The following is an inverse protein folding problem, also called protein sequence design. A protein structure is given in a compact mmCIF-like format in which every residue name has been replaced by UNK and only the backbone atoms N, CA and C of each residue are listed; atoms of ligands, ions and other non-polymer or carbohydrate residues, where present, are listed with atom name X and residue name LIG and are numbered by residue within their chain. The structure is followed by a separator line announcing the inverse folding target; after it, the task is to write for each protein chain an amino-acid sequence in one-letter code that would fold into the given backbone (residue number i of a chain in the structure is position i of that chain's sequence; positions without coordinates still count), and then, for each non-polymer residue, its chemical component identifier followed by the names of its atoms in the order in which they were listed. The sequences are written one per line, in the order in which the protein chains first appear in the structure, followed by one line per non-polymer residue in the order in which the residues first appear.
data_IF_919554004896
#
_entry.id   IF_919554004896
#
_cell.length_a   1.000
_cell.length_b   1.000
_cell.length_c   1.000
_cell.angle_alpha   90.00
_cell.angle_beta   90.00
_cell.angle_gamma   90.00
#
_symmetry.space_group_name_H-M   'P 1'
#
loop_
_entity.id
_entity.type
_entity.pdbx_description
1 polymer ?
#
# COMPACT_ATOMS: atom_id res chain seq x y z
N UNK A 1 21.78 24.91 -16.72
CA UNK A 1 20.64 24.63 -15.51
C UNK A 1 20.46 23.52 -16.46
N UNK A 2 19.99 21.67 -15.95
CA UNK A 2 18.88 20.94 -16.57
C UNK A 2 17.46 21.21 -16.63
N UNK A 3 16.95 20.57 -18.03
CA UNK A 3 16.02 20.85 -18.29
C UNK A 3 14.73 20.25 -16.99
N UNK A 4 13.97 20.76 -16.82
CA UNK A 4 13.19 20.16 -16.27
C UNK A 4 11.73 20.01 -16.98
N UNK A 5 11.41 18.45 -17.38
CA UNK A 5 10.60 18.10 -17.62
C UNK A 5 9.17 17.42 -16.56
N UNK A 6 7.94 17.99 -16.63
CA UNK A 6 7.48 17.84 -15.31
C UNK A 6 6.06 18.08 -16.06
N UNK A 7 5.61 18.23 -17.09
CA UNK A 7 3.74 17.53 -17.91
C UNK A 7 3.07 17.47 -16.86
N UNK A 8 3.24 15.82 -16.72
CA UNK A 8 1.92 15.24 -16.03
C UNK A 8 1.78 16.20 -14.42
N UNK A 9 2.81 16.94 -14.10
CA UNK A 9 2.87 17.52 -12.58
C UNK A 9 2.02 18.68 -13.09
N UNK A 10 2.00 19.33 -14.18
CA UNK A 10 2.05 20.85 -14.51
C UNK A 10 0.07 20.31 -14.51
N UNK A 11 -0.33 19.57 -15.49
CA UNK A 11 -1.62 19.00 -16.09
C UNK A 11 -2.28 18.57 -14.72
N UNK A 12 -2.36 17.78 -13.75
CA UNK A 12 -2.30 17.28 -12.38
C UNK A 12 -2.62 18.40 -11.83
N UNK A 13 -1.70 19.48 -11.50
CA UNK A 13 -1.77 21.01 -11.03
C UNK A 13 -2.89 22.00 -11.35
N UNK A 14 -3.00 21.95 -12.88
CA UNK A 14 -4.15 22.27 -13.29
C UNK A 14 -5.57 21.71 -13.21
N UNK A 15 -5.68 20.29 -13.45
CA UNK A 15 -6.69 19.78 -13.00
C UNK A 15 -7.26 19.91 -11.52
N UNK A 16 -6.28 19.61 -10.44
CA UNK A 16 -7.05 19.86 -9.37
C UNK A 16 -7.59 21.09 -8.50
N UNK A 17 -6.94 22.05 -9.72
CA UNK A 17 -7.44 23.65 -9.37
C UNK A 17 -8.81 23.86 -10.49
N UNK A 18 -9.22 23.13 -11.25
CA UNK A 18 -10.44 23.23 -11.68
C UNK A 18 -10.15 24.22 -13.57
N UNK A 19 -8.77 24.35 -13.73
CA UNK A 19 -8.39 24.84 -14.70
C UNK A 19 -8.30 24.03 -15.85
N UNK A 20 -9.11 24.82 -17.14
CA UNK A 20 -8.66 24.15 -18.44
C UNK A 20 -7.26 24.80 -18.78
N UNK A 21 -6.74 24.31 -19.83
CA UNK A 21 -5.14 24.97 -20.50
C UNK A 21 -5.50 26.05 -20.61
N UNK A 22 -6.93 27.16 -21.81
CA UNK A 22 -6.51 28.53 -21.87
C UNK A 22 -6.55 29.39 -20.36
N UNK A 23 -7.27 28.94 -19.13
CA UNK A 23 -7.02 29.84 -18.38
C UNK A 23 -6.05 29.75 -17.52
N UNK A 24 -5.09 28.24 -16.99
CA UNK A 24 -3.77 28.78 -16.83
C UNK A 24 -3.05 29.31 -17.90
N UNK A 25 -2.69 29.31 -19.56
CA UNK A 25 -1.63 29.90 -19.94
C UNK A 25 -2.10 31.37 -19.48
N UNK A 26 -3.59 31.99 -19.34
CA UNK A 26 -3.16 33.38 -19.24
C UNK A 26 -2.98 33.55 -17.91
N UNK A 27 -3.52 32.78 -17.35
CA UNK A 27 -2.73 33.27 -16.02
C UNK A 27 -0.95 33.79 -15.42
N UNK A 28 -0.62 32.66 -16.76
CA UNK A 28 1.11 32.62 -16.24
C UNK A 28 1.61 33.20 -17.52
N UNK A 29 0.58 33.94 -18.11
CA UNK A 29 0.79 34.98 -19.46
C UNK A 29 2.02 34.02 -20.81
N UNK A 30 1.64 33.17 -21.16
CA UNK A 30 2.16 32.42 -22.06
C UNK A 30 0.98 31.68 -23.52
N UNK A 31 1.20 31.25 -24.56
CA UNK A 31 0.27 30.77 -25.30
C UNK A 31 -0.36 29.46 -24.53
N UNK A 32 -1.98 28.48 -24.99
CA UNK A 32 -2.10 27.87 -25.05
C UNK A 32 -1.52 26.63 -25.94
N UNK A 33 -1.25 27.20 -26.09
CA UNK A 33 -0.12 25.93 -27.06
C UNK A 33 1.38 25.60 -26.40
N UNK A 34 1.80 26.73 -25.88
CA UNK A 34 2.94 26.82 -25.71
C UNK A 34 2.98 25.71 -24.15
N UNK A 35 1.54 26.25 -23.38
CA UNK A 35 1.02 25.01 -22.06
C UNK A 35 1.09 23.64 -22.54
N UNK A 36 0.74 23.26 -23.72
CA UNK A 36 -0.04 21.89 -23.93
C UNK A 36 1.15 21.03 -24.48
N UNK A 37 2.35 22.16 -24.67
CA UNK A 37 3.76 21.61 -25.26
C UNK A 37 4.55 21.13 -23.73
N UNK A 38 4.36 21.88 -23.26
CA UNK A 38 4.91 21.79 -21.42
C UNK A 38 3.99 20.25 -20.99
N UNK A 39 2.79 20.14 -20.98
CA UNK A 39 1.97 19.26 -20.05
C UNK A 39 2.17 17.61 -20.72
N UNK A 40 2.73 17.65 -22.43
CA UNK A 40 3.25 16.65 -22.90
C UNK A 40 4.61 16.45 -23.00
N UNK A 41 5.93 17.05 -22.33
CA UNK A 41 6.76 16.96 -21.67
C UNK A 41 7.69 17.36 -23.12
N UNK A 42 6.96 18.13 -24.23
CA UNK A 42 7.60 18.33 -25.70
C UNK A 42 8.60 19.92 -25.57
N UNK A 43 8.49 20.57 -24.32
CA UNK A 43 9.37 21.42 -23.90
C UNK A 43 9.17 21.49 -22.68
N UNK A 44 10.75 21.76 -22.27
CA UNK A 44 10.34 22.31 -20.32
C UNK A 44 9.97 23.22 -19.92
N UNK A 45 9.37 22.85 -18.75
CA UNK A 45 9.24 24.12 -17.90
C UNK A 45 10.53 25.21 -17.18
N UNK A 46 10.52 26.23 -17.97
CA UNK A 46 11.39 27.63 -18.11
C UNK A 46 11.19 27.94 -16.44
N UNK A 47 12.44 28.30 -16.49
CA UNK A 47 12.67 28.80 -14.90
C UNK A 47 11.50 29.99 -14.67
N UNK A 48 10.55 30.83 -15.79
CA UNK A 48 9.90 32.06 -15.49
C UNK A 48 8.55 31.45 -15.63
N UNK A 49 8.17 30.20 -15.95
CA UNK A 49 7.23 29.46 -16.12
C UNK A 49 7.22 28.97 -14.51
N UNK A 50 7.96 28.62 -14.13
CA UNK A 50 8.06 27.80 -12.84
C UNK A 50 7.93 29.14 -11.58
N UNK A 51 8.37 30.17 -11.78
CA UNK A 51 8.38 31.21 -10.75
C UNK A 51 7.02 31.71 -10.57
N UNK A 52 6.13 31.62 -12.09
CA UNK A 52 5.06 31.69 -11.95
C UNK A 52 3.84 30.93 -11.65
N UNK A 53 4.32 29.47 -11.56
CA UNK A 53 3.67 28.59 -10.86
C UNK A 53 3.56 28.66 -9.28
N UNK A 54 4.70 28.79 -8.86
CA UNK A 54 4.66 29.08 -7.23
C UNK A 54 4.82 30.26 -7.09
N UNK A 55 4.17 31.57 -7.18
CA UNK A 55 3.74 32.48 -6.52
C UNK A 55 1.68 32.55 -7.01
N UNK A 56 1.30 32.06 -8.81
CA UNK A 56 0.45 31.54 -8.26
C UNK A 56 -0.42 30.61 -7.64
N UNK A 57 0.05 29.23 -7.46
CA UNK A 57 -0.34 28.07 -6.74
C UNK A 57 0.36 27.98 -5.28
N UNK A 58 1.49 28.82 -4.71
CA UNK A 58 2.00 28.66 -3.32
C UNK A 58 2.68 27.17 -3.25
N UNK A 59 2.87 26.43 -4.60
CA UNK A 59 3.50 25.74 -4.74
C UNK A 59 5.17 25.94 -4.66
N UNK A 60 5.79 24.94 -3.90
CA UNK A 60 7.78 24.59 -3.65
C UNK A 60 8.43 24.51 -5.40
N UNK A 61 9.12 25.64 -5.55
CA UNK A 61 9.73 24.92 -7.37
C UNK A 61 10.62 23.41 -6.78
N UNK A 62 10.47 22.78 -6.35
CA UNK A 62 11.00 21.31 -6.18
C UNK A 62 9.78 20.56 -6.50
N UNK A 63 8.75 21.20 -6.00
CA UNK A 63 7.39 20.03 -6.84
C UNK A 63 7.66 19.52 -8.35
N UNK A 64 8.11 20.48 -8.80
CA UNK A 64 8.86 20.08 -10.45
C UNK A 64 9.70 19.44 -10.91
N UNK A 65 10.49 18.85 -9.38
CA UNK A 65 11.69 18.44 -9.95
C UNK A 65 12.13 16.96 -10.13
N UNK A 66 13.09 16.40 -11.06
CA UNK A 66 13.50 15.04 -11.03
C UNK A 66 13.79 14.51 -9.44
N UNK A 67 14.50 15.18 -9.04
CA UNK A 67 14.58 14.50 -7.41
C UNK A 67 13.47 13.67 -6.89
N UNK A 68 12.29 14.21 -6.60
CA UNK A 68 10.79 13.98 -6.58
C UNK A 68 10.36 12.64 -6.83
N UNK A 69 10.90 12.26 -8.29
CA UNK A 69 10.30 11.20 -9.28
C UNK A 69 11.47 10.09 -8.11
N UNK A 70 12.78 10.57 -8.42
CA UNK A 70 13.32 9.09 -7.74
C UNK A 70 13.42 9.04 -6.48
N UNK A 71 12.31 10.19 -5.41
CA UNK A 71 12.36 9.85 -4.22
C UNK A 71 11.39 8.33 -4.31
N UNK A 72 10.45 9.07 -5.41
CA UNK A 72 8.66 7.76 -5.50
C UNK A 72 9.13 6.77 -5.70
N UNK A 73 10.66 6.19 -6.62
CA UNK A 73 10.73 5.45 -7.45
C UNK A 73 11.41 4.33 -6.16
N UNK A 74 12.40 4.97 -5.22
CA UNK A 74 12.27 4.28 -4.30
C UNK A 74 11.52 3.68 -3.25
N UNK A 75 10.55 4.99 -2.89
CA UNK A 75 9.64 4.95 -1.98
C UNK A 75 8.73 3.45 -2.64
N UNK A 76 8.35 3.42 -4.30
CA UNK A 76 7.95 2.18 -4.62
C UNK A 76 8.75 1.07 -4.44
N UNK A 77 9.72 0.93 -4.72
CA UNK A 77 11.10 0.10 -4.57
C UNK A 77 10.54 -0.82 -3.34
N UNK A 78 11.14 -0.26 -2.14
CA UNK A 78 10.51 -0.46 -0.57
C UNK A 78 8.92 -1.06 -0.35
N UNK A 79 7.86 -0.14 -1.04
CA UNK A 79 6.24 -0.19 0.09
C UNK A 79 5.65 -1.51 -0.55
N UNK A 80 6.59 -1.75 -1.85
CA UNK A 80 5.92 -3.19 -3.19
C UNK A 80 6.64 -4.12 -3.65
N UNK A 81 7.72 -4.02 -2.41
CA UNK A 81 9.26 -5.04 -2.31
C UNK A 81 8.58 -6.41 -3.59
N UNK A 82 8.02 -7.17 -1.93
CA UNK A 82 7.24 -8.24 -3.21
C UNK A 82 6.60 -8.58 -4.19
N UNK A 83 5.79 -7.61 -4.37
CA UNK A 83 4.44 -7.62 -5.43
C UNK A 83 5.48 -7.24 -6.97
N UNK A 84 6.91 -6.36 -7.27
CA UNK A 84 7.98 -6.24 -8.07
C UNK A 84 8.58 -7.52 -7.73
N UNK A 85 9.06 -7.78 -7.05
CA UNK A 85 9.85 -8.99 -6.83
C UNK A 85 9.46 -10.24 -7.98
N UNK A 86 8.06 -10.27 -7.68
CA UNK A 86 6.86 -11.59 -8.21
C UNK A 86 6.79 -11.13 -9.22
N UNK A 87 6.43 -9.91 -9.72
CA UNK A 87 6.02 -9.78 -11.20
C UNK A 87 7.05 -9.89 -11.90
N UNK A 88 8.49 -9.60 -11.09
CA UNK A 88 10.11 -8.62 -12.04
C UNK A 88 10.19 -7.81 -12.73
N UNK A 89 9.09 -6.38 -11.97
CA UNK A 89 9.02 -5.38 -12.77
C UNK A 89 10.64 -4.78 -12.39
N UNK A 90 10.79 -4.05 -13.82
CA UNK A 90 11.74 -3.43 -13.79
C UNK A 90 12.18 -1.63 -13.29
N UNK A 91 13.37 -1.42 -12.91
CA UNK A 91 13.32 -0.24 -12.09
C UNK A 91 13.46 1.03 -13.21
N UNK A 92 13.25 0.44 -14.58
CA UNK A 92 12.78 1.71 -15.66
C UNK A 92 11.68 1.58 -15.57
N UNK A 93 10.84 0.42 -15.45
CA UNK A 93 9.20 0.50 -15.48
C UNK A 93 8.78 1.26 -14.76
N UNK A 94 9.40 0.94 -13.43
CA UNK A 94 8.97 1.78 -12.19
C UNK A 94 9.27 3.41 -12.39
N UNK A 95 10.41 3.65 -13.01
CA UNK A 95 10.67 5.22 -13.04
C UNK A 95 10.02 5.47 -14.37
N UNK A 96 9.24 5.02 -15.23
CA UNK A 96 8.14 5.28 -15.86
C UNK A 96 7.19 5.78 -15.74
N UNK A 97 6.15 4.82 -14.78
CA UNK A 97 5.37 5.34 -13.87
C UNK A 97 5.20 5.91 -12.82
N UNK A 98 6.83 6.39 -12.07
CA UNK A 98 6.58 7.53 -11.40
C UNK A 98 6.65 8.86 -12.25
N UNK A 99 7.17 8.61 -13.43
CA UNK A 99 7.83 10.05 -14.36
C UNK A 99 5.66 10.44 -15.01
N UNK A 100 5.32 9.41 -15.67
CA UNK A 100 4.50 9.55 -16.31
C UNK A 100 3.22 9.30 -16.04
N UNK A 101 3.10 8.87 -14.62
CA UNK A 101 1.57 8.86 -13.70
C UNK A 101 2.02 8.77 -12.48
N UNK A 102 2.60 9.74 -12.16
CA UNK A 102 2.30 10.23 -10.62
C UNK A 102 1.23 10.33 -9.57
N UNK A 103 -0.01 10.58 -9.99
CA UNK A 103 -1.04 10.14 -9.34
C UNK A 103 -1.06 8.23 -9.21
N UNK A 104 -0.99 7.81 -10.49
CA UNK A 104 -1.05 6.76 -9.64
C UNK A 104 -0.39 5.45 -9.05
N UNK A 105 0.83 6.53 -9.07
CA UNK A 105 2.29 5.80 -8.27
C UNK A 105 1.93 6.10 -6.90
N UNK A 106 1.18 7.08 -6.77
CA UNK A 106 1.09 7.72 -4.92
C UNK A 106 0.27 6.90 -4.21
N UNK A 107 -0.91 6.34 -4.89
CA UNK A 107 -2.13 5.38 -5.10
C UNK A 107 -1.44 3.80 -4.60
N UNK A 108 -0.47 3.60 -5.20
CA UNK A 108 -0.03 2.38 -5.22
C UNK A 108 1.07 1.94 -4.42
N UNK A 109 1.89 3.21 -3.93
CA UNK A 109 2.59 3.67 -2.61
C UNK A 109 1.46 3.72 -1.19
N UNK A 110 0.48 4.24 -1.28
CA UNK A 110 0.04 4.15 0.07
C UNK A 110 -0.75 2.58 -0.15
N UNK A 111 -1.17 2.17 -1.35
CA UNK A 111 -1.57 0.77 -0.76
C UNK A 111 -0.79 0.04 -0.21
N UNK A 112 0.56 -0.18 -0.72
CA UNK A 112 1.73 -0.88 -0.36
C UNK A 112 1.78 -0.63 1.21
N UNK A 113 2.10 0.22 1.63
CA UNK A 113 2.49 0.90 2.69
C UNK A 113 1.09 0.26 3.89
N UNK A 114 -0.30 0.34 3.03
CA UNK A 114 -1.28 0.06 4.45
C UNK A 114 -1.05 -1.73 4.00
N UNK A 115 -0.87 -2.26 2.77
CA UNK A 115 -0.46 -3.50 3.31
C UNK A 115 0.51 -4.11 4.26
N UNK A 116 1.65 -3.40 3.88
CA UNK A 116 2.83 -3.83 5.26
C UNK A 116 2.32 -3.68 6.76
N UNK A 117 1.36 -2.63 7.07
CA UNK A 117 1.05 -2.21 7.53
C UNK A 117 0.17 -3.31 8.66
N UNK A 118 -0.71 -3.89 7.72
CA UNK A 118 -1.54 -4.71 8.08
C UNK A 118 -0.91 -5.67 7.59
N UNK A 119 0.03 -6.63 7.22
CA UNK A 119 0.86 -7.43 7.25
C UNK A 119 2.15 -7.63 8.93
N UNK A 120 2.07 -6.40 9.16
CA UNK A 120 2.86 -6.00 10.22
C UNK A 120 1.64 -6.61 11.72
N UNK A 121 0.44 -5.64 11.69
CA UNK A 121 -0.82 -6.00 13.00
C UNK A 121 -0.85 -7.41 12.51
N UNK A 122 -0.75 -8.16 11.53
CA UNK A 122 -1.38 -9.47 11.41
C UNK A 122 -0.30 -10.21 12.02
N UNK A 123 0.94 -9.94 11.59
CA UNK A 123 2.02 -10.65 12.51
C UNK A 123 2.12 -10.63 14.13
N UNK A 124 1.85 -9.81 14.28
CA UNK A 124 2.06 -9.21 15.38
C UNK A 124 0.79 -9.93 16.25
N UNK A 125 -0.50 -9.88 15.70
CA UNK A 125 -1.24 -10.73 16.09
C UNK A 125 -1.59 -12.38 16.24
N UNK A 126 -0.83 -12.89 15.25
CA UNK A 126 0.07 -14.24 14.88
C UNK A 126 1.26 -14.25 15.85
N UNK A 127 1.77 -13.54 16.44
CA UNK A 127 2.52 -13.74 17.17
C UNK A 127 1.68 -13.77 19.13
N UNK A 128 0.68 -13.06 18.90
CA UNK A 128 -0.21 -13.22 19.81
C UNK A 128 -1.22 -14.05 20.33
N UNK A 129 -1.09 -15.13 18.94
CA UNK A 129 -2.17 -15.92 18.86
C UNK A 129 -1.27 -17.71 18.78
N UNK A 130 0.46 -16.99 18.35
CA UNK A 130 0.58 -18.37 18.10
C UNK A 130 1.80 -18.69 19.27
N UNK A 131 1.32 -18.94 20.44
CA UNK A 131 1.57 -19.68 21.46
C UNK A 131 1.47 -21.06 20.70
N UNK A 132 1.40 -21.33 19.78
CA UNK A 132 1.28 -23.02 18.97
C UNK A 132 1.30 -23.38 17.94
N UNK A 133 2.12 -23.23 17.09
CA UNK A 133 1.89 -23.91 15.93
C UNK A 133 2.29 -25.67 16.09
N UNK A 134 2.54 -26.55 15.09
CA UNK A 134 3.48 -27.83 15.22
C UNK A 134 4.96 -28.05 15.45
N UNK A 135 5.23 -26.63 15.11
CA UNK A 135 6.57 -26.45 14.61
C UNK A 135 6.94 -24.81 15.55
N UNK A 136 6.13 -24.42 16.20
CA UNK A 136 6.18 -23.75 17.31
C UNK A 136 5.86 -24.14 18.45
N UNK A 137 6.18 -24.51 19.43
CA UNK A 137 5.81 -25.44 20.54
C UNK A 137 4.45 -25.39 20.88
N UNK A 138 3.16 -26.34 20.88
CA UNK A 138 2.06 -26.18 21.02
C UNK A 138 1.85 -26.17 22.45
N UNK A 139 1.18 -24.88 23.26
CA UNK A 139 0.85 -25.18 25.04
C UNK A 139 0.51 -26.43 24.80
N UNK A 140 0.78 -27.04 26.49
CA UNK A 140 0.44 -28.32 26.60
C UNK A 140 -1.48 -28.43 27.24
N UNK A 141 -1.83 -26.97 27.11
CA UNK A 141 -3.17 -27.00 26.76
C UNK A 141 -3.86 -26.84 25.69
N UNK A 142 -3.76 -26.55 24.54
CA UNK A 142 -3.89 -26.78 23.36
C UNK A 142 -3.53 -28.33 23.02
N UNK A 143 -2.64 -29.01 23.25
CA UNK A 143 -2.76 -30.31 23.28
C UNK A 143 -3.11 -30.90 23.54
N UNK A 144 -3.88 -30.98 24.75
CA UNK A 144 -4.94 -31.61 25.62
C UNK A 144 -5.77 -30.97 25.12
N UNK A 145 -6.14 -29.62 24.51
CA UNK A 145 -7.55 -29.22 23.94
C UNK A 145 -7.86 -30.11 22.64
N UNK A 146 -6.92 -30.35 21.40
CA UNK A 146 -6.62 -30.91 20.47
C UNK A 146 -6.75 -32.55 20.63
N UNK A 147 -6.17 -33.32 21.59
CA UNK A 147 -6.61 -34.54 21.80
C UNK A 147 -8.03 -34.63 22.31
N UNK A 148 -8.89 -34.09 23.57
CA UNK A 148 -10.00 -33.90 23.18
C UNK A 148 -11.27 -34.08 21.92
N UNK A 149 -11.03 -32.71 21.74
CA UNK A 149 -11.56 -32.45 20.25
C UNK A 149 -11.34 -33.43 19.34
N UNK A 150 -10.25 -34.02 19.05
CA UNK A 150 -10.07 -35.14 17.94
C UNK A 150 -10.98 -36.38 18.46
N UNK A 151 -11.15 -36.90 19.76
CA UNK A 151 -11.81 -37.60 20.25
C UNK A 151 -13.38 -37.17 20.70
N UNK A 152 -13.73 -35.96 19.93
CA UNK A 152 -15.26 -35.77 20.24
C UNK A 152 -15.41 -35.63 21.51
N UNK A 153 -14.45 -35.24 22.28
CA UNK A 153 -14.55 -35.23 24.53
C UNK A 153 -15.18 -37.02 24.50
N UNK A 154 -15.15 -38.04 23.41
CA UNK A 154 -15.11 -39.44 23.75
C UNK A 154 -14.01 -39.92 24.53
N UNK A 155 -14.13 -40.35 25.76
CA UNK A 155 -12.82 -41.25 26.49
C UNK A 155 -13.52 -42.64 26.55
N UNK A 156 -13.57 -43.43 25.67
CA UNK A 156 -14.22 -44.62 25.84
C UNK A 156 -14.46 -45.54 27.64
N UNK A 157 -13.29 -45.61 28.04
CA UNK A 157 -13.24 -46.39 29.55
C UNK A 157 -13.93 -45.46 30.45
N UNK A 158 -13.93 -44.23 30.57
CA UNK A 158 -14.18 -42.94 31.34
C UNK A 158 -15.81 -42.79 31.76
N UNK A 159 -15.86 -42.93 29.86
CA UNK A 159 -17.61 -42.88 29.50
C UNK A 159 -18.23 -44.05 29.52
N UNK A 160 -17.49 -44.87 29.71
CA UNK A 160 -18.00 -46.53 30.02
C UNK A 160 -18.95 -46.36 31.53
N UNK A 161 -17.37 -46.03 32.05
CA UNK A 161 -17.55 -46.09 33.96
C UNK A 161 -18.77 -44.98 34.09
N UNK A 162 -19.05 -43.91 33.92
CA UNK A 162 -19.65 -42.88 34.08
C UNK A 162 -21.50 -43.09 33.56
N UNK A 163 -21.13 -44.04 32.90
CA UNK A 163 -22.67 -44.62 32.39
C UNK A 163 -22.77 -46.03 33.03
N UNK A 164 -22.06 -46.93 33.69
CA UNK A 164 -22.21 -48.18 34.53
C UNK A 164 -22.86 -47.27 35.72
N UNK A 165 -21.84 -46.20 36.90
CA UNK A 165 -21.86 -45.88 38.00
C UNK A 165 -23.56 -44.47 37.86
N UNK A 166 -23.92 -43.95 36.69
CA UNK A 166 -24.83 -43.47 36.26
C UNK A 166 -26.83 -44.56 36.49
N UNK A 167 -26.13 -45.41 36.25
CA UNK A 167 -26.76 -46.84 36.00
C UNK A 167 -27.06 -47.06 37.64
N UNK A 168 -26.35 -47.79 38.52
CA UNK A 168 -25.96 -47.96 39.66
C UNK A 168 -26.82 -46.94 40.87
N UNK A 169 -26.46 -46.08 40.51
CA UNK A 169 -27.05 -44.47 41.55
C UNK A 169 -28.21 -43.60 41.26
N UNK A 170 -29.13 -44.13 40.00
CA UNK A 170 -30.10 -43.70 39.20
C UNK A 170 -30.36 -42.74 38.24
N UNK A 171 -29.31 -42.01 38.23
CA UNK A 171 -29.47 -41.04 37.62
C UNK A 171 -30.13 -40.94 36.56
N UNK A 172 -31.39 -40.42 36.72
CA UNK A 172 -32.23 -40.02 35.32
C UNK A 172 -31.60 -38.93 34.51
N UNK A 173 -32.17 -38.98 33.13
CA UNK A 173 -32.00 -38.15 32.00
C UNK A 173 -33.12 -37.09 32.32
N UNK A 174 -32.36 -35.58 32.88
CA UNK A 174 -33.66 -34.25 32.40
C UNK A 174 -34.37 -34.56 31.43
#
# INVERSE_FOLDING_TARGET
MSKTYAGARLRRLREERGLSQAELARMLAISPSYLNQMEHDSRPLTVPVLLRLTEAFGVDPGFFSERDTTRVLADLREALADEVGAARVSAAELSELASRLPGVASVLLDLGRRNQALAGRLAEAAELRGGGGPDLPRSPHEEIREFFYRRQNYLHEADLAAEELAAEIGVRPG
#
